data_IF_885976466209
#
_entry.id   IF_885976466209
#
_cell.length_a   1.000
_cell.length_b   1.000
_cell.length_c   1.000
_cell.angle_alpha   90.00
_cell.angle_beta   90.00
_cell.angle_gamma   90.00
#
_symmetry.space_group_name_H-M   'P 1'
#
loop_
_entity.id
_entity.type
_entity.pdbx_description
1 polymer ?
#
# COMPACT_ATOMS: atom_id res chain seq x y z
N UNK A 1 17.33 3.47 -52.03
CA UNK A 1 16.17 3.80 -51.62
C UNK A 1 16.34 2.91 -49.99
N UNK A 2 16.02 3.94 -49.41
CA UNK A 2 15.56 3.65 -47.93
C UNK A 2 14.79 2.66 -47.57
N UNK A 3 14.77 1.60 -46.46
CA UNK A 3 14.08 1.23 -45.84
C UNK A 3 13.56 1.43 -44.35
N UNK A 4 13.68 2.75 -43.82
CA UNK A 4 13.42 2.61 -42.68
C UNK A 4 12.12 1.71 -41.74
N UNK A 5 12.95 1.07 -41.07
CA UNK A 5 12.40 0.42 -40.25
C UNK A 5 12.06 0.96 -39.25
N UNK A 6 10.59 1.23 -38.74
CA UNK A 6 10.00 1.60 -37.45
C UNK A 6 10.27 0.42 -36.01
N UNK A 7 11.16 1.19 -35.34
CA UNK A 7 11.23 0.22 -34.04
C UNK A 7 10.56 1.38 -32.92
N UNK A 8 9.02 0.82 -32.94
CA UNK A 8 8.16 1.27 -32.18
C UNK A 8 7.78 0.23 -31.03
N UNK A 9 8.75 -0.48 -30.57
CA UNK A 9 8.50 -1.18 -29.47
C UNK A 9 9.29 -1.46 -28.40
N UNK A 10 10.29 -0.25 -28.03
CA UNK A 10 11.11 -1.13 -26.97
C UNK A 10 11.67 -0.48 -25.42
N UNK A 11 10.85 0.91 -25.63
CA UNK A 11 10.63 1.08 -23.83
C UNK A 11 10.20 1.19 -22.68
N UNK A 12 8.97 -0.40 -22.98
CA UNK A 12 8.21 -0.93 -21.73
C UNK A 12 8.68 -2.32 -21.07
N UNK A 13 10.32 -2.44 -21.42
CA UNK A 13 11.05 -3.83 -20.68
C UNK A 13 11.55 -3.61 -19.67
N UNK A 14 12.14 -2.45 -19.48
CA UNK A 14 12.84 -1.86 -18.36
C UNK A 14 12.04 -1.72 -17.23
N UNK A 15 11.29 -0.69 -17.33
CA UNK A 15 9.99 -0.31 -15.92
C UNK A 15 9.13 -1.50 -15.79
N UNK A 16 8.54 -2.21 -16.66
CA UNK A 16 7.85 -3.79 -16.11
C UNK A 16 8.38 -4.85 -15.51
N UNK A 17 10.15 -4.57 -15.32
CA UNK A 17 11.22 -5.53 -14.57
C UNK A 17 11.13 -5.03 -12.81
N UNK A 18 10.74 -3.69 -12.98
CA UNK A 18 10.77 -3.24 -11.13
C UNK A 18 9.60 -3.34 -10.70
N UNK A 19 8.49 -4.04 -11.26
CA UNK A 19 7.23 -4.20 -10.36
C UNK A 19 6.85 -5.71 -10.72
N UNK A 20 7.40 -6.20 -11.81
CA UNK A 20 7.55 -7.66 -11.58
C UNK A 20 7.71 -8.53 -10.54
N UNK A 21 6.62 -9.36 -9.93
CA UNK A 21 6.60 -9.90 -8.57
C UNK A 21 6.35 -9.25 -7.61
N UNK A 22 5.69 -7.81 -7.51
CA UNK A 22 5.33 -6.89 -6.61
C UNK A 22 3.98 -6.65 -6.43
N UNK A 23 3.35 -7.35 -6.91
CA UNK A 23 1.97 -7.77 -7.00
C UNK A 23 1.22 -8.85 -7.99
N UNK A 24 -0.10 -9.02 -7.72
CA UNK A 24 -0.76 -10.43 -8.84
C UNK A 24 -2.21 -9.18 -9.14
N UNK A 25 -2.72 -9.85 -10.02
CA UNK A 25 -3.55 -9.44 -10.77
C UNK A 25 -4.43 -10.51 -11.34
N UNK A 26 -5.82 -10.36 -10.81
CA UNK A 26 -7.17 -11.47 -11.13
C UNK A 26 -7.91 -10.39 -12.18
N UNK A 27 -8.42 -11.20 -13.44
CA UNK A 27 -9.43 -10.83 -14.35
C UNK A 27 -10.57 -11.08 -13.89
N UNK A 28 -11.87 -10.88 -13.79
CA UNK A 28 -13.22 -11.01 -13.54
C UNK A 28 -13.96 -10.37 -14.18
N UNK A 29 -15.03 -10.65 -14.41
CA UNK A 29 -16.19 -9.93 -15.59
C UNK A 29 -16.36 -8.69 -14.97
N UNK A 30 -16.52 -7.98 -13.92
CA UNK A 30 -16.59 -6.77 -13.47
C UNK A 30 -15.48 -5.92 -13.42
N UNK A 31 -14.16 -6.26 -13.46
CA UNK A 31 -13.36 -5.80 -12.89
C UNK A 31 -11.62 -6.57 -13.46
N UNK A 32 -10.70 -6.00 -12.93
CA UNK A 32 -9.77 -6.69 -12.48
C UNK A 32 -9.03 -5.99 -11.11
N UNK A 33 -8.90 -7.48 -10.23
CA UNK A 33 -8.43 -7.44 -8.73
C UNK A 33 -6.94 -7.40 -8.78
N UNK A 34 -6.25 -6.02 -8.50
CA UNK A 34 -5.09 -6.31 -7.91
C UNK A 34 -4.77 -6.17 -6.33
N UNK A 35 -3.64 -7.33 -5.76
CA UNK A 35 -3.34 -6.70 -4.54
C UNK A 35 -1.44 -7.31 -4.68
N UNK A 36 -1.01 -6.10 -4.29
CA UNK A 36 0.31 -5.95 -3.96
C UNK A 36 0.90 -7.06 -2.46
N UNK A 37 2.02 -7.39 -2.65
CA UNK A 37 2.50 -8.10 -2.09
C UNK A 37 3.37 -7.85 -0.61
N UNK A 38 2.64 -7.76 0.82
CA UNK A 38 2.84 -7.04 1.88
C UNK A 38 4.31 -6.63 1.73
N UNK A 39 4.61 -5.42 2.10
CA UNK A 39 5.80 -4.84 2.65
C UNK A 39 6.19 -3.99 3.90
N UNK A 40 7.25 -4.39 4.60
CA UNK A 40 7.75 -3.73 5.98
C UNK A 40 8.34 -2.72 6.27
N UNK A 41 7.69 -1.34 5.83
CA UNK A 41 8.54 -0.19 5.60
C UNK A 41 8.59 0.72 7.18
N UNK A 42 7.14 0.77 7.69
CA UNK A 42 6.88 1.60 8.93
C UNK A 42 7.30 0.71 10.25
N UNK A 43 8.00 1.38 10.66
CA UNK A 43 8.72 1.21 12.11
C UNK A 43 8.24 2.14 13.19
N UNK A 44 8.00 1.30 14.52
CA UNK A 44 7.86 2.29 15.64
C UNK A 44 9.00 1.49 17.11
N UNK A 45 10.01 2.30 17.61
CA UNK A 45 10.85 1.81 18.37
C UNK A 45 9.76 1.13 19.81
N UNK A 46 8.85 1.34 20.26
CA UNK A 46 7.96 0.87 21.09
C UNK A 46 6.91 -0.58 20.50
N UNK A 47 6.80 -0.41 19.42
CA UNK A 47 5.19 -1.34 19.21
C UNK A 47 6.33 -2.14 18.13
N UNK A 48 7.41 -1.86 17.21
CA UNK A 48 8.07 -2.83 16.39
C UNK A 48 7.63 -2.10 15.10
N UNK A 49 7.43 -3.30 13.74
CA UNK A 49 7.29 -2.53 12.30
C UNK A 49 5.96 -2.94 12.27
N UNK A 50 5.35 -2.26 11.51
CA UNK A 50 4.01 -2.29 10.46
C UNK A 50 4.12 -2.40 9.31
N UNK A 51 3.56 -3.78 8.79
CA UNK A 51 3.65 -4.13 7.58
C UNK A 51 2.24 -3.94 6.52
N UNK A 52 2.02 -3.52 5.44
CA UNK A 52 0.64 -3.19 4.64
C UNK A 52 0.68 -4.15 3.12
N UNK A 53 0.11 -4.20 3.16
CA UNK A 53 0.14 -4.27 1.37
C UNK A 53 -1.75 -3.79 1.10
N UNK A 54 -2.15 -3.95 -0.26
CA UNK A 54 -3.01 -2.99 -1.00
C UNK A 54 -3.59 -3.87 -1.68
N UNK A 55 -5.10 -3.69 -2.20
CA UNK A 55 -6.20 -4.16 -2.56
C UNK A 55 -7.16 -3.59 -3.71
N UNK A 56 -7.12 -3.31 -5.20
CA UNK A 56 -7.74 -2.57 -5.55
C UNK A 56 -8.10 -3.31 -6.40
N UNK A 57 -9.52 -2.96 -7.15
CA UNK A 57 -10.58 -3.15 -8.45
C UNK A 57 -10.93 -2.32 -9.33
N UNK A 58 -10.32 -2.78 -10.27
CA UNK A 58 -10.86 -1.65 -11.46
C UNK A 58 -12.30 -1.42 -11.36
N UNK A 59 -12.77 -0.32 -11.69
CA UNK A 59 -14.14 -0.37 -12.64
C UNK A 59 -15.15 -0.15 -11.14
N UNK A 60 -14.63 -0.67 -9.82
CA UNK A 60 -14.98 -0.34 -8.43
C UNK A 60 -14.79 0.97 -7.85
N UNK A 61 -15.96 2.32 -8.07
CA UNK A 61 -16.47 3.26 -7.12
C UNK A 61 -15.03 4.26 -6.56
N UNK A 62 -13.64 4.07 -7.34
CA UNK A 62 -12.47 5.07 -6.90
C UNK A 62 -11.81 4.61 -5.82
N UNK A 63 -12.21 3.57 -4.87
CA UNK A 63 -11.91 2.65 -3.64
C UNK A 63 -10.67 1.99 -3.95
N UNK A 64 -9.68 2.45 -3.16
CA UNK A 64 -8.78 0.97 -2.79
C UNK A 64 -8.73 0.45 -1.42
N UNK A 65 -8.32 -0.39 -0.88
CA UNK A 65 -7.77 -1.54 0.33
C UNK A 65 -6.92 -1.24 0.73
N UNK A 66 -6.60 -0.77 1.90
CA UNK A 66 -5.61 -0.61 2.61
C UNK A 66 -5.58 -1.74 3.79
N UNK A 67 -4.55 -2.56 3.58
CA UNK A 67 -4.97 -4.20 4.92
C UNK A 67 -3.39 -3.64 5.32
N UNK A 68 -3.25 -4.07 6.45
CA UNK A 68 -2.13 -3.48 7.86
C UNK A 68 -2.36 -4.75 8.89
N UNK A 69 -0.85 -5.03 9.23
CA UNK A 69 -0.45 -5.84 10.24
C UNK A 69 0.51 -5.39 11.22
N UNK A 70 0.10 -5.24 12.47
CA UNK A 70 1.14 -4.80 13.41
C UNK A 70 1.16 -5.80 14.41
N UNK A 71 1.99 -5.47 15.87
CA UNK A 71 2.16 -6.55 16.85
C UNK A 71 1.77 -5.77 18.52
N UNK A 72 1.35 -6.09 19.18
CA UNK A 72 1.00 -5.81 20.36
C UNK A 72 0.76 -6.15 21.29
N UNK A 73 0.96 -6.21 22.62
CA UNK A 73 1.07 -6.59 24.48
C UNK A 73 -0.02 -7.74 24.63
N UNK A 74 -0.82 -6.95 24.13
CA UNK A 74 -2.53 -7.41 24.13
C UNK A 74 -3.50 -7.18 22.79
N UNK A 75 -4.50 -8.17 23.25
CA UNK A 75 -5.55 -8.25 21.97
C UNK A 75 -6.82 -7.14 21.79
N UNK A 76 -6.25 -6.07 22.25
CA UNK A 76 -6.83 -4.52 22.81
C UNK A 76 -6.93 -4.22 21.02
N UNK A 77 -8.50 -4.01 20.66
CA UNK A 77 -8.55 -3.79 18.80
C UNK A 77 -8.39 -2.20 18.88
N UNK A 78 -7.56 -1.52 17.03
CA UNK A 78 -8.13 -0.42 16.80
C UNK A 78 -8.78 0.58 16.51
N UNK A 79 -9.23 1.71 16.50
CA UNK A 79 -10.79 2.22 16.31
C UNK A 79 -10.46 2.85 14.65
N UNK A 80 -8.83 3.16 14.32
CA UNK A 80 -8.96 4.19 13.38
C UNK A 80 -7.39 4.31 13.13
N UNK A 81 -6.70 4.24 11.79
CA UNK A 81 -5.55 4.99 11.56
C UNK A 81 -5.41 5.98 10.69
N UNK A 82 -4.37 6.55 10.96
CA UNK A 82 -3.93 7.55 9.95
C UNK A 82 -2.49 7.15 8.76
N UNK A 83 -2.37 7.39 7.63
CA UNK A 83 -1.26 7.69 7.08
C UNK A 83 -0.93 8.65 6.39
N UNK A 84 0.45 9.51 6.33
CA UNK A 84 -0.09 10.88 6.17
C UNK A 84 1.75 11.00 5.38
N UNK A 85 1.77 11.68 3.67
CA UNK A 85 3.00 11.72 3.23
C UNK A 85 2.63 12.94 2.51
N UNK A 86 3.23 14.04 3.08
CA UNK A 86 3.32 15.29 2.71
C UNK A 86 2.16 16.24 2.58
N UNK A 87 1.44 16.52 1.60
CA UNK A 87 -0.37 16.64 1.35
C UNK A 87 -1.16 15.32 1.45
N UNK A 88 -0.48 14.60 1.78
CA UNK A 88 -1.73 13.26 1.41
C UNK A 88 -2.02 12.71 2.79
N UNK A 89 -3.04 13.04 3.30
CA UNK A 89 -3.97 11.93 4.38
C UNK A 89 -4.24 10.94 3.58
N UNK A 90 -4.31 9.57 4.56
CA UNK A 90 -4.96 8.69 4.44
C UNK A 90 -5.48 8.41 5.82
N UNK A 91 -6.89 8.42 6.08
CA UNK A 91 -7.59 8.24 7.11
C UNK A 91 -8.58 7.70 7.71
N UNK A 92 -8.61 6.64 8.04
CA UNK A 92 -10.22 6.06 8.26
C UNK A 92 -10.77 5.04 9.72
N UNK A 93 -11.51 4.79 10.01
CA UNK A 93 -11.58 3.65 10.93
C UNK A 93 -11.07 2.42 10.27
N UNK A 94 -11.20 1.36 11.28
CA UNK A 94 -10.16 0.00 10.29
C UNK A 94 -11.02 -1.18 10.54
N UNK A 95 -11.61 -1.93 10.06
CA UNK A 95 -12.33 -3.28 10.07
C UNK A 95 -11.11 -4.10 10.48
N UNK A 96 -11.22 -5.02 11.72
CA UNK A 96 -10.36 -6.17 11.75
C UNK A 96 -11.17 -7.38 11.03
N UNK A 97 -9.49 -8.09 10.30
CA UNK A 97 -9.49 -9.46 9.75
C UNK A 97 -9.65 -10.18 11.07
N UNK A 98 -8.32 -10.40 11.72
CA UNK A 98 -8.53 -10.82 12.71
C UNK A 98 -7.20 -10.32 13.53
N UNK A 99 -7.30 -11.05 15.15
CA UNK A 99 -6.44 -10.78 16.54
C UNK A 99 -6.39 -11.76 17.19
N UNK A 100 -5.11 -12.49 16.52
CA UNK A 100 -4.54 -13.66 17.00
C UNK A 100 -3.10 -13.80 17.98
N UNK A 101 -3.03 -14.81 18.68
CA UNK A 101 -1.46 -15.04 19.67
C UNK A 101 -0.87 -15.14 18.82
N UNK A 102 0.56 -14.98 18.95
CA UNK A 102 1.74 -15.66 17.75
C UNK A 102 3.11 -15.14 19.15
N UNK A 103 3.03 -16.53 19.86
CA UNK A 103 4.26 -16.51 20.83
C UNK A 103 3.34 -15.76 22.66
N UNK A 104 4.59 -14.62 22.49
CA UNK A 104 5.01 -13.94 23.45
C UNK A 104 4.03 -12.04 23.14
N UNK A 105 3.21 -12.44 21.87
CA UNK A 105 2.65 -11.04 21.56
C UNK A 105 1.02 -11.17 20.65
N UNK A 106 0.98 -10.55 20.15
CA UNK A 106 -0.56 -10.51 19.60
C UNK A 106 -0.45 -9.86 18.44
N UNK A 107 -0.77 -10.75 16.50
CA UNK A 107 -0.62 -10.11 15.62
C UNK A 107 -1.94 -9.86 15.56
N UNK A 108 -2.10 -8.53 14.78
CA UNK A 108 -3.29 -8.07 15.05
C UNK A 108 -3.32 -7.37 13.15
N UNK A 109 -4.06 -7.68 12.71
CA UNK A 109 -4.41 -7.46 11.06
C UNK A 109 -5.98 -6.82 10.41
N UNK A 110 -5.97 -5.65 10.20
CA UNK A 110 -6.93 -4.87 9.99
C UNK A 110 -7.19 -4.25 8.60
N UNK A 111 -8.27 -3.96 8.24
CA UNK A 111 -8.32 -2.97 6.82
C UNK A 111 -9.41 -2.09 6.93
N UNK A 112 -8.75 -0.91 5.70
CA UNK A 112 -9.51 0.20 5.65
C UNK A 112 -9.48 0.61 4.21
N UNK A 113 -10.87 1.51 4.18
CA UNK A 113 -10.81 1.50 2.22
C UNK A 113 -10.03 3.24 2.12
N UNK A 114 -9.56 3.70 1.27
CA UNK A 114 -9.57 4.89 1.06
C UNK A 114 -9.78 5.38 -0.69
N UNK A 115 -9.73 6.72 -0.77
CA UNK A 115 -9.54 7.24 -2.19
C UNK A 115 -8.57 6.66 -3.06
N UNK A 116 -8.36 6.01 -4.30
CA UNK A 116 -7.76 5.36 -4.93
C UNK A 116 -6.65 6.37 -5.60
N UNK A 117 -7.34 7.52 -5.29
CA UNK A 117 -6.33 8.65 -6.04
C UNK A 117 -5.63 9.28 -5.27
N UNK A 118 -5.87 9.62 -3.76
CA UNK A 118 -5.19 9.84 -2.89
C UNK A 118 -3.66 8.67 -2.42
N UNK A 119 -4.32 7.54 -2.79
CA UNK A 119 -3.53 6.51 -2.49
C UNK A 119 -2.22 6.32 -3.38
N UNK A 120 -2.73 6.72 -5.25
CA UNK A 120 -1.26 6.63 -5.60
C UNK A 120 -0.75 8.36 -5.11
N UNK A 121 -1.34 9.01 -5.12
CA UNK A 121 -0.52 10.17 -4.66
C UNK A 121 0.60 9.88 -3.13
N UNK A 122 -0.24 9.04 -2.53
CA UNK A 122 0.65 9.02 -1.32
C UNK A 122 2.24 8.39 -1.45
N UNK A 123 2.56 7.99 -2.61
CA UNK A 123 3.47 7.12 -2.93
C UNK A 123 4.48 7.91 -3.58
N UNK A 124 4.59 9.64 -2.81
CA UNK A 124 5.71 10.34 -3.42
C UNK A 124 7.31 9.90 -2.91
N UNK A 125 8.37 9.94 -3.14
CA UNK A 125 9.56 9.19 -3.59
C UNK A 125 10.18 10.52 -2.21
N UNK A 126 9.66 12.00 -2.34
CA UNK A 126 10.45 12.87 -1.85
C UNK A 126 9.67 13.25 -0.66
N UNK A 127 8.79 12.59 -0.39
CA UNK A 127 8.17 12.51 0.82
C UNK A 127 8.86 11.74 2.41
N UNK A 128 8.30 11.81 3.45
CA UNK A 128 8.91 11.07 4.33
C UNK A 128 7.52 10.88 5.51
N UNK A 129 7.15 9.38 4.77
CA UNK A 129 5.23 9.10 5.44
C UNK A 129 5.84 8.49 7.02
N UNK A 130 4.92 9.05 8.29
CA UNK A 130 4.22 8.50 9.20
C UNK A 130 2.62 7.85 9.37
N UNK A 131 2.60 6.24 9.83
CA UNK A 131 1.92 5.84 10.15
C UNK A 131 1.55 6.16 11.37
N UNK A 132 -0.14 6.41 12.19
CA UNK A 132 -0.37 6.35 13.60
C UNK A 132 -1.75 5.51 13.71
N UNK A 133 -1.34 4.50 14.77
CA UNK A 133 -2.56 3.90 14.96
C UNK A 133 -3.40 4.53 15.99
N UNK A 134 -4.57 4.23 16.30
CA UNK A 134 -5.61 4.43 17.14
C UNK A 134 -5.92 3.75 17.90
N UNK A 135 -5.25 2.86 19.06
CA UNK A 135 -5.99 1.95 19.72
C UNK A 135 -7.10 2.33 20.32
N UNK A 136 -7.91 1.53 20.92
CA UNK A 136 -9.43 1.33 21.64
C UNK A 136 -9.18 1.85 22.96
N UNK A 137 -9.44 3.23 23.68
CA UNK A 137 -8.70 3.34 24.53
C UNK A 137 -7.46 3.18 25.25
N UNK A 138 -6.50 3.37 23.71
CA UNK A 138 -5.23 3.11 24.07
C UNK A 138 -4.82 4.78 23.94
N UNK A 139 -3.31 4.82 23.88
CA UNK A 139 -2.37 6.52 23.16
C UNK A 139 -2.11 5.72 21.60
N UNK A 140 -2.61 7.02 21.13
CA UNK A 140 -1.54 6.61 19.68
C UNK A 140 -0.96 5.88 19.53
N UNK A 141 -0.13 5.27 18.95
CA UNK A 141 1.08 4.66 17.88
C UNK A 141 1.55 4.90 17.03
N UNK A 142 2.83 5.85 16.85
CA UNK A 142 3.45 6.37 15.26
C UNK A 142 4.64 5.17 14.95
N UNK A 143 4.35 5.61 13.62
CA UNK A 143 5.30 4.22 13.30
C UNK A 143 5.79 5.62 11.94
N UNK A 144 7.66 5.17 11.78
CA UNK A 144 8.03 6.07 11.02
C UNK A 144 8.60 4.85 10.02
N UNK A 145 8.96 5.61 8.79
CA UNK A 145 9.10 4.95 7.72
C UNK A 145 11.06 5.19 7.49
N UNK A 146 12.03 4.28 7.08
CA UNK A 146 13.20 4.61 6.96
C UNK A 146 13.19 5.35 5.29
N UNK A 147 14.17 6.83 5.20
CA UNK A 147 13.93 7.84 4.22
C UNK A 147 14.54 6.85 3.04
N UNK A 148 15.56 6.05 2.87
CA UNK A 148 15.76 4.81 1.89
C UNK A 148 14.84 4.02 1.24
N UNK A 149 14.38 3.41 2.10
CA UNK A 149 13.40 1.79 2.21
C UNK A 149 12.38 2.80 1.22
N UNK A 150 11.75 4.09 2.00
CA UNK A 150 10.65 4.27 1.23
C UNK A 150 11.17 5.20 0.02
N UNK A 151 12.52 5.59 -0.10
CA UNK A 151 12.64 6.07 -1.56
C UNK A 151 12.82 5.33 -2.96
N UNK A 152 13.72 3.82 -2.35
CA UNK A 152 13.32 2.85 -2.98
C UNK A 152 12.11 2.07 -3.24
N UNK A 153 11.19 2.24 -2.36
CA UNK A 153 9.96 1.32 -2.88
C UNK A 153 8.61 2.19 -3.21
N UNK A 154 8.50 3.63 -3.14
CA UNK A 154 7.51 4.55 -3.32
C UNK A 154 7.68 4.90 -4.30
N UNK A 155 8.76 4.76 -5.66
CA UNK A 155 8.52 4.78 -7.44
C UNK A 155 7.99 3.33 -7.78
N UNK A 156 7.96 2.54 -7.12
CA UNK A 156 7.91 0.83 -7.38
C UNK A 156 6.02 0.81 -7.01
N UNK A 157 5.62 1.32 -6.20
CA UNK A 157 4.29 1.79 -5.84
C UNK A 157 3.65 2.52 -6.70
N UNK A 158 3.79 3.79 -6.61
CA UNK A 158 3.84 4.39 -7.71
C UNK A 158 3.10 4.35 -9.31
N UNK A 159 4.39 3.35 -9.39
CA UNK A 159 4.52 2.67 -10.98
C UNK A 159 3.69 1.28 -10.82
N UNK A 160 3.05 0.96 -10.16
CA UNK A 160 2.10 0.28 -10.41
C UNK A 160 0.43 0.83 -10.56
N UNK A 161 0.28 1.59 -9.31
CA UNK A 161 -0.45 2.25 -9.74
C UNK A 161 -1.08 3.28 -11.39
N UNK A 162 0.31 4.06 -11.72
CA UNK A 162 0.18 4.23 -12.63
C UNK A 162 -0.18 3.59 -13.66
N UNK A 163 0.07 1.92 -14.11
CA UNK A 163 0.40 0.58 -14.94
C UNK A 163 -1.63 0.61 -14.87
N UNK A 164 -2.17 0.53 -13.85
CA UNK A 164 -3.34 0.08 -13.23
C UNK A 164 -4.23 0.73 -13.83
N UNK A 165 -4.10 2.08 -13.70
CA UNK A 165 -4.85 3.49 -14.42
C UNK A 165 -4.85 3.23 -15.78
N UNK A 166 -3.77 2.81 -16.29
CA UNK A 166 -3.31 3.06 -18.07
C UNK A 166 -4.43 1.93 -18.35
N UNK A 167 -3.87 0.49 -17.95
CA UNK A 167 -5.28 -0.48 -18.33
C UNK A 167 -6.69 -0.23 -18.25
N UNK A 168 -6.91 0.36 -16.85
CA UNK A 168 -8.41 1.05 -16.92
C UNK A 168 -8.64 2.34 -18.31
N UNK A 169 -7.86 2.94 -18.72
CA UNK A 169 -8.63 3.72 -19.91
C UNK A 169 -8.27 3.13 -21.54
N UNK A 170 -8.07 2.00 -21.58
CA UNK A 170 -8.11 0.91 -22.44
C UNK A 170 -9.62 0.72 -22.55
#
# INVERSE_FOLDING_TARGET
MACGALLLGVCLSASAQKIKGRYVSKVQEDGTIYHTFPETLFSSREAGDLTFDITYKTRQDGTATVNFTYYAAQAAPSDSVRFEAGKVTLAGPVEKIYIEPEKKRWVHRYTFSVDADALARFFDPAAQPEATLYPAGGRPVRYHVQKSAWRDYAPVASKIFEMIRYNEAQ
#
